data_IF_690561438534
#
_entry.id   IF_690561438534
#
_cell.length_a   1.000
_cell.length_b   1.000
_cell.length_c   1.000
_cell.angle_alpha   90.00
_cell.angle_beta   90.00
_cell.angle_gamma   90.00
#
_symmetry.space_group_name_H-M   'P 1'
#
loop_
_entity.id
_entity.type
_entity.pdbx_description
1 polymer ?
#
# COMPACT_ATOMS: atom_id res chain seq x y z
N UNK A 1 59.42 11.45 -17.66
CA UNK A 1 58.75 9.93 -17.00
C UNK A 1 57.16 9.83 -16.18
N UNK A 2 57.32 11.08 -15.51
CA UNK A 2 56.95 11.68 -13.99
C UNK A 2 55.10 11.98 -14.45
N UNK A 3 54.85 13.04 -15.59
CA UNK A 3 54.13 13.84 -15.72
C UNK A 3 53.00 12.94 -16.55
N UNK A 4 53.31 11.32 -17.12
CA UNK A 4 52.82 10.94 -17.65
C UNK A 4 51.32 9.85 -16.70
N UNK A 5 52.43 9.57 -15.13
CA UNK A 5 51.70 9.26 -14.31
C UNK A 5 50.73 10.45 -13.48
N UNK A 6 50.78 11.38 -13.48
CA UNK A 6 49.98 12.22 -12.75
C UNK A 6 48.81 12.38 -13.32
N UNK A 7 49.18 12.38 -14.57
CA UNK A 7 47.69 12.82 -15.85
C UNK A 7 46.87 11.31 -15.78
N UNK A 8 47.71 10.50 -15.89
CA UNK A 8 46.95 9.09 -15.37
C UNK A 8 45.82 8.89 -14.13
N UNK A 9 46.80 9.30 -13.08
CA UNK A 9 45.82 9.01 -12.00
C UNK A 9 44.80 10.74 -11.59
N UNK A 10 45.20 11.41 -12.40
CA UNK A 10 44.25 12.60 -12.43
C UNK A 10 42.62 12.02 -13.16
N UNK A 11 42.68 11.05 -14.18
CA UNK A 11 41.73 10.87 -14.74
C UNK A 11 41.01 10.02 -14.45
N UNK A 12 42.14 8.64 -13.52
CA UNK A 12 41.60 7.16 -12.77
C UNK A 12 40.29 8.41 -11.78
N UNK A 13 41.23 8.87 -11.14
CA UNK A 13 40.09 9.76 -9.70
C UNK A 13 38.94 10.08 -10.18
N UNK A 14 39.24 10.98 -11.45
CA UNK A 14 37.98 11.71 -12.25
C UNK A 14 36.56 10.60 -12.58
N UNK A 15 37.31 9.75 -13.06
CA UNK A 15 36.81 8.80 -13.73
C UNK A 15 35.83 8.15 -12.42
N UNK A 16 36.72 7.24 -11.18
CA UNK A 16 36.10 7.15 -10.20
C UNK A 16 34.75 7.69 -9.97
N UNK A 17 35.31 9.19 -9.50
CA UNK A 17 34.39 10.28 -8.92
C UNK A 17 32.91 10.55 -9.73
N UNK A 18 33.38 10.17 -10.96
CA UNK A 18 31.53 9.95 -11.70
C UNK A 18 30.62 8.62 -12.08
N UNK A 19 31.45 7.41 -11.32
CA UNK A 19 31.45 6.29 -11.16
C UNK A 19 30.47 6.41 -10.06
N UNK A 20 30.96 6.98 -8.79
CA UNK A 20 30.22 7.16 -7.86
C UNK A 20 29.53 8.07 -7.28
N UNK A 21 29.35 9.47 -8.03
CA UNK A 21 28.31 10.02 -8.51
C UNK A 21 27.54 9.59 -9.21
N UNK A 22 27.48 9.00 -10.37
CA UNK A 22 26.64 8.18 -10.72
C UNK A 22 26.10 7.39 -10.67
N UNK A 23 26.62 6.46 -9.59
CA UNK A 23 25.97 5.40 -8.34
C UNK A 23 25.10 5.69 -7.46
N UNK A 24 25.46 6.78 -6.67
CA UNK A 24 24.54 7.88 -5.97
C UNK A 24 23.37 8.46 -6.66
N UNK A 25 23.35 9.30 -7.99
CA UNK A 25 22.14 9.31 -8.26
C UNK A 25 21.04 8.45 -9.11
N UNK A 26 21.82 7.27 -9.02
CA UNK A 26 21.17 6.32 -9.95
C UNK A 26 20.05 5.34 -8.75
N UNK A 27 20.04 5.86 -7.78
CA UNK A 27 18.85 5.46 -6.79
C UNK A 27 17.65 5.96 -7.42
N UNK A 28 17.24 6.23 -8.78
CA UNK A 28 15.70 6.07 -8.69
C UNK A 28 15.11 5.72 -8.04
N UNK A 29 13.89 6.44 -7.45
CA UNK A 29 13.18 5.89 -7.03
C UNK A 29 12.24 5.60 -8.00
N UNK A 30 12.15 4.53 -8.29
CA UNK A 30 10.94 3.80 -9.46
C UNK A 30 10.31 2.63 -8.36
N UNK A 31 9.91 2.86 -7.55
CA UNK A 31 8.75 1.68 -6.61
C UNK A 31 7.32 2.02 -8.15
N UNK A 32 7.63 1.52 -9.13
CA UNK A 32 6.65 0.95 -10.10
C UNK A 32 5.25 0.78 -9.58
N UNK A 33 4.04 1.55 -9.33
CA UNK A 33 3.28 1.06 -9.50
C UNK A 33 2.20 -0.30 -8.93
N UNK A 34 1.80 0.85 -7.90
CA UNK A 34 0.15 0.13 -7.20
C UNK A 34 -0.39 1.81 -6.98
N UNK A 35 -0.30 2.03 -8.69
CA UNK A 35 -1.74 2.74 -9.09
C UNK A 35 -2.43 1.85 -9.99
N UNK A 36 -3.37 0.50 -9.44
CA UNK A 36 -4.52 0.28 -10.41
C UNK A 36 -5.16 0.07 -9.27
N UNK A 37 -5.95 0.90 -9.35
CA UNK A 37 -7.71 0.72 -9.10
C UNK A 37 -8.50 0.09 -9.54
N UNK A 38 -8.99 -0.61 -9.38
CA UNK A 38 -9.79 -1.69 -9.98
C UNK A 38 -9.44 -3.12 -11.11
N UNK A 39 -9.29 -4.57 -10.53
CA UNK A 39 -10.66 -4.76 -10.82
C UNK A 39 -10.73 -6.37 -10.32
N UNK A 40 -11.75 -6.90 -9.69
CA UNK A 40 -12.04 -8.19 -8.49
C UNK A 40 -11.81 -7.51 -7.14
N UNK A 41 -12.42 -6.87 -6.27
CA UNK A 41 -12.77 -7.09 -5.63
C UNK A 41 -13.38 -7.98 -4.45
N UNK A 42 -12.11 -9.26 -4.84
CA UNK A 42 -12.89 -10.35 -3.79
C UNK A 42 -11.46 -9.32 -2.25
N UNK A 43 -12.19 -8.40 -1.85
CA UNK A 43 -11.39 -7.87 -0.63
C UNK A 43 -10.86 -8.84 0.45
N UNK A 44 -9.21 -9.01 0.22
CA UNK A 44 -9.06 -9.74 1.33
C UNK A 44 -8.93 -9.14 2.39
N UNK A 45 -9.66 -10.10 3.11
CA UNK A 45 -10.61 -9.39 4.48
C UNK A 45 -9.43 -9.49 5.48
N UNK A 46 -8.22 -9.24 5.40
CA UNK A 46 -6.61 -9.25 5.87
C UNK A 46 -6.37 -8.02 6.41
N UNK A 47 -7.32 -6.67 5.39
CA UNK A 47 -6.47 -5.30 5.99
C UNK A 47 -7.70 -4.71 5.70
N UNK A 48 -8.67 -4.64 6.94
CA UNK A 48 -9.84 -3.83 6.86
C UNK A 48 -9.09 -2.51 7.48
N UNK A 49 -9.33 -0.75 6.78
CA UNK A 49 -9.14 0.37 7.32
C UNK A 49 -10.10 1.17 7.64
N UNK A 50 -10.57 0.70 9.26
CA UNK A 50 -11.48 1.63 10.05
C UNK A 50 -11.23 2.92 10.31
N UNK A 51 -10.63 3.53 9.46
CA UNK A 51 -10.49 5.15 9.87
C UNK A 51 -11.29 5.95 8.82
N UNK A 52 -12.45 5.21 8.59
CA UNK A 52 -13.16 5.78 7.13
C UNK A 52 -14.11 4.89 6.71
N UNK A 53 -15.00 5.61 6.08
CA UNK A 53 -16.55 4.55 5.90
C UNK A 53 -15.98 4.23 3.99
N UNK A 54 -15.73 3.60 3.78
CA UNK A 54 -14.82 2.48 2.86
C UNK A 54 -15.60 1.70 2.69
N UNK A 55 -15.97 0.79 2.83
CA UNK A 55 -16.84 -0.40 2.77
C UNK A 55 -18.15 -0.81 2.82
N UNK A 56 -19.07 -0.92 1.83
CA UNK A 56 -20.38 -1.03 1.85
C UNK A 56 -21.06 -2.89 1.72
N UNK A 57 -21.84 -3.02 2.09
CA UNK A 57 -22.91 -4.56 2.40
C UNK A 57 -22.57 -4.75 0.18
N UNK A 58 -22.40 -4.12 -0.60
CA UNK A 58 -21.65 -4.62 -1.89
C UNK A 58 -20.36 -4.53 -2.43
N UNK A 59 -19.46 -4.33 -0.88
CA UNK A 59 -18.33 -4.62 -0.89
C UNK A 59 -18.04 -6.33 -0.21
N UNK A 60 -19.23 -6.82 0.00
CA UNK A 60 -18.53 -7.87 0.87
C UNK A 60 -19.45 -9.37 -0.25
N UNK A 61 -18.48 -10.42 -0.18
CA UNK A 61 -19.51 -11.67 -1.10
C UNK A 61 -20.68 -12.21 -0.10
N UNK A 62 -20.63 -12.18 1.22
CA UNK A 62 -20.94 -12.76 2.66
C UNK A 62 -21.33 -12.12 3.92
N UNK A 63 -22.78 -12.45 4.23
CA UNK A 63 -22.88 -11.28 5.54
C UNK A 63 -22.10 -11.86 6.44
N UNK A 64 -21.27 -12.94 6.47
CA UNK A 64 -20.59 -13.05 7.37
C UNK A 64 -19.23 -12.64 7.40
N UNK A 65 -18.73 -12.14 5.94
CA UNK A 65 -17.73 -11.50 5.84
C UNK A 65 -17.65 -10.28 6.27
N UNK A 66 -18.86 -9.64 6.36
CA UNK A 66 -19.62 -8.42 6.73
C UNK A 66 -19.47 -8.14 8.29
N UNK A 67 -19.76 -9.39 8.75
CA UNK A 67 -19.76 -9.28 9.98
C UNK A 67 -17.75 -9.44 10.63
N UNK A 68 -17.12 -10.04 10.55
CA UNK A 68 -15.86 -10.63 10.14
C UNK A 68 -14.80 -8.70 10.33
N UNK A 69 -15.75 -8.01 9.59
CA UNK A 69 -15.37 -6.50 9.36
C UNK A 69 -15.44 -5.81 10.20
N UNK A 70 -17.03 -5.78 10.21
CA UNK A 70 -17.41 -4.83 12.05
C UNK A 70 -16.36 -5.34 13.56
N UNK A 71 -16.19 -6.73 13.22
CA UNK A 71 -15.54 -7.22 14.50
C UNK A 71 -14.37 -6.70 14.72
N UNK A 72 -13.65 -6.53 13.28
CA UNK A 72 -12.02 -5.87 13.59
C UNK A 72 -12.04 -4.71 13.61
N UNK A 73 -13.03 -4.12 13.11
CA UNK A 73 -12.94 -2.53 13.55
C UNK A 73 -13.36 -2.48 15.10
N UNK A 74 -14.32 -3.03 15.40
CA UNK A 74 -15.15 -3.28 16.70
C UNK A 74 -13.93 -3.37 17.78
N UNK A 75 -13.06 -4.58 17.82
CA UNK A 75 -11.97 -4.59 18.27
C UNK A 75 -10.52 -3.89 18.36
N UNK A 76 -11.35 -2.77 17.44
CA UNK A 76 -10.04 -1.87 16.95
C UNK A 76 -10.61 -0.78 18.09
N UNK A 77 -11.70 -0.55 18.26
CA UNK A 77 -12.19 0.15 19.24
C UNK A 77 -13.03 1.18 18.45
N UNK A 78 -13.09 1.42 16.72
CA UNK A 78 -13.64 1.84 16.19
C UNK A 78 -15.40 1.73 16.04
N UNK A 79 -15.95 0.78 16.41
CA UNK A 79 -17.17 -0.05 15.86
C UNK A 79 -17.93 0.35 14.50
N UNK A 80 -18.98 0.60 14.63
CA UNK A 80 -19.29 0.31 12.94
C UNK A 80 -19.41 1.66 12.67
N UNK A 81 -18.02 1.76 11.64
CA UNK A 81 -17.64 2.30 11.27
C UNK A 81 -18.05 2.95 9.40
N UNK A 82 -18.95 1.88 9.13
CA UNK A 82 -19.15 1.78 7.87
C UNK A 82 -21.02 1.71 7.35
N UNK A 83 -21.74 1.68 8.54
CA UNK A 83 -22.93 1.80 9.27
C UNK A 83 -23.40 0.16 8.16
N UNK A 84 -23.06 -1.06 8.32
CA UNK A 84 -23.34 -2.12 7.79
C UNK A 84 -24.61 -2.44 8.39
N UNK A 85 -24.93 -1.80 9.83
CA UNK A 85 -26.24 -2.60 10.03
C UNK A 85 -26.86 -0.92 10.23
N UNK A 86 -27.89 -0.48 9.02
CA UNK A 86 -28.38 0.42 9.10
C UNK A 86 -29.46 0.45 9.70
N UNK A 87 -30.36 -0.27 10.47
CA UNK A 87 -31.39 -0.56 11.24
C UNK A 87 -31.13 -0.60 12.80
N UNK A 88 -29.81 -1.06 12.82
CA UNK A 88 -29.29 -1.11 14.53
C UNK A 88 -29.58 -2.60 15.21
N UNK A 89 -30.26 -3.15 14.30
CA UNK A 89 -30.57 -4.28 14.88
C UNK A 89 -29.40 -5.31 15.06
N UNK A 90 -28.49 -5.54 15.29
CA UNK A 90 -27.28 -6.36 14.97
C UNK A 90 -27.14 -7.11 14.01
N UNK A 91 -28.27 -7.29 12.44
CA UNK A 91 -27.90 -7.91 11.61
C UNK A 91 -27.07 -7.26 10.62
N UNK A 92 -25.73 -6.97 10.27
CA UNK A 92 -25.25 -6.76 9.10
C UNK A 92 -25.13 -7.00 7.91
N UNK A 93 -25.78 -6.11 6.93
CA UNK A 93 -25.70 -6.41 5.34
C UNK A 93 -27.07 -7.61 5.40
N UNK A 94 -28.21 -7.16 6.21
CA UNK A 94 -29.38 -8.05 5.58
C UNK A 94 -29.32 -9.00 3.76
N UNK A 95 -29.42 -8.04 3.58
CA UNK A 95 -29.03 -8.02 1.86
C UNK A 95 -28.59 -8.92 1.07
N UNK A 96 -27.96 -9.73 2.16
CA UNK A 96 -26.09 -10.47 1.33
C UNK A 96 -27.06 -11.88 2.40
N UNK A 97 -27.36 -13.08 1.65
CA UNK A 97 -28.27 -14.16 2.03
C UNK A 97 -27.24 -15.37 2.40
#
# INVERSE_FOLDING_TARGET
>A
MRRWLMTLAVLIIALLIVVSIGLLVFQDDSETLQEKQNNSQTQNITDIDCSSDLYNCGDFETRQEAQDAFDKCNASGFGDVYNLDNDGDGVFCESLD
#
